data_IF_804943056819
#
_entry.id   IF_804943056819
#
_cell.length_a   1.000
_cell.length_b   1.000
_cell.length_c   1.000
_cell.angle_alpha   90.00
_cell.angle_beta   90.00
_cell.angle_gamma   90.00
#
_symmetry.space_group_name_H-M   'P 1'
#
loop_
_entity.id
_entity.type
_entity.pdbx_description
1 polymer ?
#
# COMPACT_ATOMS: atom_id res chain seq x y z
N UNK A 1 -9.89 -27.76 -36.17
CA UNK A 1 -10.71 -26.79 -35.78
C UNK A 1 -12.37 -26.31 -36.05
N UNK A 2 -12.94 -26.46 -35.14
CA UNK A 2 -14.29 -26.27 -35.47
C UNK A 2 -14.62 -25.12 -36.13
N UNK A 3 -15.76 -24.70 -37.18
CA UNK A 3 -15.83 -23.72 -38.14
C UNK A 3 -16.34 -22.77 -37.18
N UNK A 4 -16.31 -21.77 -37.43
CA UNK A 4 -17.10 -19.98 -36.79
C UNK A 4 -18.38 -20.50 -37.26
N UNK A 5 -19.22 -19.56 -35.89
CA UNK A 5 -20.45 -18.93 -36.64
C UNK A 5 -20.10 -17.49 -36.88
N UNK A 6 -21.11 -17.30 -37.93
CA UNK A 6 -21.12 -16.09 -39.01
C UNK A 6 -21.80 -14.91 -37.73
N UNK A 7 -20.65 -14.23 -37.67
CA UNK A 7 -21.21 -13.00 -36.21
C UNK A 7 -22.27 -12.13 -36.40
N UNK A 8 -22.27 -12.08 -38.26
CA UNK A 8 -23.79 -11.28 -38.56
C UNK A 8 -24.75 -12.02 -38.80
N UNK A 9 -25.16 -13.16 -38.70
CA UNK A 9 -26.66 -14.12 -38.58
C UNK A 9 -26.94 -15.25 -37.61
N UNK A 10 -25.38 -15.59 -37.36
CA UNK A 10 -25.14 -17.03 -36.26
C UNK A 10 -25.14 -17.85 -37.06
N UNK A 11 -25.00 -17.97 -38.83
CA UNK A 11 -25.00 -19.37 -39.94
C UNK A 11 -24.20 -19.99 -39.19
N UNK A 12 -24.13 -21.28 -39.07
CA UNK A 12 -23.10 -22.36 -38.90
C UNK A 12 -22.14 -22.29 -40.71
N UNK A 13 -23.15 -22.00 -41.89
CA UNK A 13 -22.71 -22.62 -43.18
C UNK A 13 -21.82 -21.38 -43.14
N UNK A 14 -20.57 -21.62 -42.81
CA UNK A 14 -19.22 -20.38 -42.97
C UNK A 14 -18.12 -21.74 -43.74
N UNK A 15 -17.47 -21.17 -44.73
CA UNK A 15 -16.49 -21.44 -45.86
C UNK A 15 -15.34 -20.92 -46.01
N UNK A 16 -13.88 -20.97 -45.82
CA UNK A 16 -12.63 -20.59 -45.80
C UNK A 16 -13.17 -19.45 -47.33
N UNK A 17 -12.37 -18.27 -46.95
CA UNK A 17 -12.46 -17.37 -48.20
C UNK A 17 -11.16 -16.65 -48.52
N UNK A 18 -9.89 -16.98 -48.22
CA UNK A 18 -8.79 -16.72 -48.45
C UNK A 18 -8.20 -16.25 -47.09
N UNK A 19 -7.12 -15.34 -47.68
CA UNK A 19 -6.29 -14.96 -46.32
C UNK A 19 -6.64 -13.15 -46.69
N UNK A 20 -6.30 -12.71 -45.27
CA UNK A 20 -6.18 -10.61 -45.33
C UNK A 20 -4.61 -10.66 -45.99
N UNK A 21 -3.96 -9.81 -45.83
CA UNK A 21 -2.60 -8.92 -46.35
C UNK A 21 -1.86 -9.10 -45.18
N UNK A 22 -2.55 -9.46 -44.01
CA UNK A 22 -1.78 -9.46 -42.79
C UNK A 22 -1.79 -11.13 -42.26
N UNK A 23 -2.21 -12.08 -43.18
CA UNK A 23 -1.81 -13.75 -43.24
C UNK A 23 -3.58 -13.95 -42.41
N UNK A 24 -4.36 -13.51 -41.97
CA UNK A 24 -5.26 -13.96 -41.20
C UNK A 24 -6.74 -14.69 -42.18
N UNK A 25 -6.72 -15.86 -41.34
CA UNK A 25 -8.36 -16.35 -42.44
C UNK A 25 -9.33 -15.69 -42.59
N UNK A 26 -9.88 -15.81 -43.49
CA UNK A 26 -10.81 -14.72 -44.28
C UNK A 26 -11.98 -16.07 -44.06
N UNK A 27 -12.84 -15.81 -44.10
CA UNK A 27 -14.39 -16.49 -43.78
C UNK A 27 -15.22 -15.97 -45.17
N UNK A 28 -16.40 -16.26 -45.15
CA UNK A 28 -17.64 -15.86 -45.95
C UNK A 28 -18.92 -16.91 -45.65
N UNK A 29 -19.93 -16.35 -45.17
CA UNK A 29 -21.32 -17.03 -44.92
C UNK A 29 -21.81 -17.20 -45.86
N UNK A 30 -22.09 -18.88 -46.36
CA UNK A 30 -23.08 -19.16 -47.12
C UNK A 30 -24.74 -18.66 -47.56
N UNK A 31 -24.82 -18.29 -46.41
CA UNK A 31 -26.45 -17.36 -46.21
C UNK A 31 -26.54 -16.01 -46.43
N UNK A 32 -26.05 -15.22 -45.19
CA UNK A 32 -26.00 -13.49 -45.56
C UNK A 32 -24.57 -13.39 -46.57
N UNK A 33 -23.73 -14.44 -46.98
CA UNK A 33 -22.67 -13.93 -47.87
C UNK A 33 -21.89 -12.75 -47.42
N UNK A 34 -21.72 -12.26 -46.18
CA UNK A 34 -20.87 -11.45 -45.59
C UNK A 34 -19.16 -12.31 -45.12
N UNK A 35 -19.10 -11.41 -45.97
CA UNK A 35 -17.03 -11.95 -45.49
C UNK A 35 -16.61 -11.60 -43.97
N UNK A 36 -15.56 -12.27 -43.15
CA UNK A 36 -15.65 -11.83 -42.20
C UNK A 36 -13.90 -12.41 -41.45
N UNK A 37 -13.62 -11.88 -40.52
CA UNK A 37 -12.26 -12.96 -40.42
C UNK A 37 -12.41 -12.81 -38.72
N UNK A 38 -12.21 -13.70 -38.40
CA UNK A 38 -12.42 -13.94 -36.76
C UNK A 38 -11.16 -13.03 -36.62
N UNK A 39 -11.71 -12.03 -35.00
CA UNK A 39 -10.32 -11.19 -34.26
C UNK A 39 -10.49 -12.17 -33.34
N UNK A 40 -8.40 -12.42 -33.34
CA UNK A 40 -7.97 -12.89 -31.87
C UNK A 40 -7.79 -11.74 -31.40
N UNK A 41 -8.52 -11.97 -30.43
CA UNK A 41 -8.38 -11.37 -29.03
C UNK A 41 -6.70 -11.85 -28.76
N UNK A 42 -6.56 -10.86 -28.69
CA UNK A 42 -4.84 -10.60 -27.72
C UNK A 42 -4.26 -9.80 -26.73
N UNK A 43 -5.73 -9.86 -25.66
CA UNK A 43 -5.83 -8.45 -24.67
C UNK A 43 -5.15 -9.67 -23.38
N UNK A 44 -5.05 -10.40 -23.66
CA UNK A 44 -4.29 -11.07 -22.46
C UNK A 44 -2.51 -10.54 -22.42
N UNK A 45 -2.62 -11.27 -23.98
CA UNK A 45 -0.88 -10.54 -24.28
C UNK A 45 -0.63 -9.43 -24.62
N UNK A 46 -1.32 -8.46 -24.86
CA UNK A 46 -1.11 -7.11 -24.01
C UNK A 46 -1.23 -6.62 -22.97
N UNK A 47 -1.61 -7.50 -22.12
CA UNK A 47 -1.53 -7.16 -20.89
C UNK A 47 -0.62 -7.43 -20.28
N UNK A 48 0.03 -8.60 -20.54
CA UNK A 48 1.23 -9.28 -19.98
C UNK A 48 2.54 -7.97 -20.99
N UNK A 49 2.39 -7.71 -21.71
CA UNK A 49 3.36 -6.81 -22.40
C UNK A 49 3.75 -5.20 -21.53
N UNK A 50 1.88 -4.98 -21.10
CA UNK A 50 1.63 -3.72 -20.19
C UNK A 50 2.34 -3.79 -18.76
N UNK A 51 2.03 -5.00 -18.05
CA UNK A 51 2.75 -5.39 -17.13
C UNK A 51 4.09 -5.20 -16.99
N UNK A 52 4.74 -5.97 -17.99
CA UNK A 52 6.22 -6.03 -17.96
C UNK A 52 6.37 -4.93 -18.45
N UNK A 53 6.23 -4.19 -18.72
CA UNK A 53 6.51 -2.22 -19.29
C UNK A 53 6.70 -1.91 -18.07
N UNK A 54 5.48 -1.65 -16.92
CA UNK A 54 4.95 -1.51 -15.89
C UNK A 54 5.69 -1.63 -14.59
N UNK A 55 6.34 -2.93 -14.16
CA UNK A 55 7.05 -3.15 -13.39
C UNK A 55 8.43 -3.31 -13.69
N UNK A 56 8.63 -3.06 -15.29
CA UNK A 56 10.20 -2.74 -15.38
C UNK A 56 10.61 -1.15 -15.24
N UNK A 57 11.81 -1.14 -15.69
CA UNK A 57 12.86 0.15 -15.96
C UNK A 57 12.73 0.31 -17.10
N UNK A 58 11.61 -0.35 -18.20
CA UNK A 58 11.71 -0.31 -19.81
C UNK A 58 10.88 1.31 -20.09
N UNK A 59 11.35 1.90 -21.31
CA UNK A 59 10.09 3.27 -21.55
C UNK A 59 9.49 2.70 -22.67
N UNK A 60 8.59 3.79 -22.94
CA UNK A 60 7.63 2.99 -23.88
C UNK A 60 7.97 3.07 -25.07
N UNK A 61 9.25 3.37 -25.23
CA UNK A 61 9.81 3.17 -26.81
C UNK A 61 10.25 2.16 -27.04
N UNK A 62 10.89 1.38 -25.90
CA UNK A 62 11.30 -0.19 -26.04
C UNK A 62 10.61 -1.05 -26.46
N UNK A 63 8.94 -0.69 -26.16
CA UNK A 63 7.75 -1.63 -25.91
C UNK A 63 7.59 -1.85 -27.54
N UNK A 64 7.06 -3.29 -27.83
CA UNK A 64 6.57 -3.69 -29.23
C UNK A 64 5.79 -2.56 -29.70
N UNK A 65 5.41 -1.90 -30.93
CA UNK A 65 5.05 -0.96 -31.70
C UNK A 65 5.57 0.30 -31.00
N UNK A 66 6.30 0.71 -30.10
CA UNK A 66 6.80 1.85 -29.47
C UNK A 66 6.15 2.95 -28.89
N UNK A 67 6.11 3.55 -28.04
CA UNK A 67 5.85 5.37 -27.78
C UNK A 67 4.17 4.71 -28.23
N UNK A 68 4.09 5.47 -29.34
CA UNK A 68 2.61 5.88 -29.26
C UNK A 68 1.74 4.87 -30.01
N UNK A 69 2.22 3.58 -29.99
CA UNK A 69 1.47 2.53 -30.56
C UNK A 69 1.10 1.80 -29.42
N UNK A 70 2.35 1.49 -28.52
CA UNK A 70 2.07 0.91 -27.51
C UNK A 70 1.08 1.45 -25.85
N UNK A 71 0.88 2.95 -26.08
CA UNK A 71 0.14 3.76 -25.41
C UNK A 71 -1.30 3.23 -25.76
N UNK A 72 -1.43 3.82 -27.31
CA UNK A 72 -2.82 3.07 -27.50
C UNK A 72 -3.23 1.69 -27.19
N UNK A 73 -2.17 0.59 -27.85
CA UNK A 73 -2.63 -0.81 -27.26
C UNK A 73 -2.70 -0.91 -26.10
N UNK A 74 -2.34 -0.01 -24.95
CA UNK A 74 -2.43 -0.54 -23.75
C UNK A 74 -3.18 0.06 -22.66
N UNK A 75 -3.81 1.48 -23.47
CA UNK A 75 -4.78 2.15 -22.47
C UNK A 75 -6.06 1.19 -21.98
N UNK A 76 -6.20 0.34 -22.59
CA UNK A 76 -7.83 -0.33 -21.85
C UNK A 76 -7.24 -0.54 -20.25
N UNK A 77 -6.02 -1.35 -20.19
CA UNK A 77 -5.97 -1.62 -18.99
C UNK A 77 -5.69 -0.55 -17.82
N UNK A 78 -5.79 0.60 -17.90
CA UNK A 78 -5.59 1.56 -16.78
C UNK A 78 -7.10 1.52 -16.39
N UNK A 79 -8.02 1.34 -17.57
CA UNK A 79 -9.58 0.97 -17.01
C UNK A 79 -9.89 0.17 -15.79
N UNK A 80 -9.02 -1.33 -15.88
CA UNK A 80 -8.47 -2.32 -14.89
C UNK A 80 -8.33 -1.82 -13.40
N UNK A 81 -9.24 -2.07 -12.68
CA UNK A 81 -8.84 -2.10 -11.16
C UNK A 81 -8.48 -3.22 -10.52
N UNK A 82 -6.88 -3.69 -10.41
CA UNK A 82 -6.53 -4.95 -9.59
C UNK A 82 -7.46 -4.64 -7.78
N UNK A 83 -7.97 -5.65 -7.70
CA UNK A 83 -8.64 -5.62 -6.60
C UNK A 83 -7.69 -6.42 -5.35
N UNK A 84 -7.25 -6.03 -4.24
CA UNK A 84 -6.76 -7.20 -3.27
C UNK A 84 -7.54 -8.51 -3.07
N UNK A 85 -6.81 -9.72 -3.05
CA UNK A 85 -7.53 -11.05 -2.61
C UNK A 85 -7.97 -10.73 -1.07
N UNK A 86 -9.17 -11.80 -1.01
CA UNK A 86 -9.29 -11.90 0.11
C UNK A 86 -8.85 -13.36 1.22
N UNK A 87 -8.09 -13.49 1.79
CA UNK A 87 -7.03 -14.48 1.85
C UNK A 87 -7.51 -14.66 3.65
N UNK A 88 -7.58 -16.03 3.70
CA UNK A 88 -8.21 -16.91 4.85
C UNK A 88 -6.50 -17.33 5.87
N UNK A 89 -5.04 -16.56 5.20
CA UNK A 89 -3.99 -17.11 5.13
C UNK A 89 -3.45 -16.43 7.03
N UNK A 90 -3.37 -16.99 8.21
CA UNK A 90 -2.52 -16.76 9.27
C UNK A 90 -1.17 -16.43 9.22
N UNK A 91 -0.86 -14.93 9.26
CA UNK A 91 0.43 -14.84 9.05
C UNK A 91 1.39 -14.54 10.44
N UNK A 92 2.60 -15.45 10.77
CA UNK A 92 3.31 -14.94 12.03
C UNK A 92 3.56 -13.68 12.15
N UNK A 93 3.86 -12.61 10.84
CA UNK A 93 4.25 -11.87 11.06
C UNK A 93 3.22 -10.92 10.21
N UNK A 94 2.80 -9.73 9.98
CA UNK A 94 2.31 -8.81 9.22
C UNK A 94 3.27 -7.22 9.29
N UNK A 95 3.11 -7.09 7.90
CA UNK A 95 3.46 -5.15 8.22
C UNK A 95 2.91 -4.70 7.52
N UNK A 96 2.65 -3.65 8.28
CA UNK A 96 1.33 -2.34 7.16
C UNK A 96 1.92 -1.21 7.49
N UNK A 97 1.98 -0.26 6.35
CA UNK A 97 2.36 0.50 5.83
C UNK A 97 1.75 1.22 4.93
N UNK A 98 1.93 2.48 4.87
CA UNK A 98 1.51 3.61 3.55
C UNK A 98 1.87 4.40 3.24
N UNK A 99 1.86 4.41 1.64
CA UNK A 99 2.66 4.83 0.42
C UNK A 99 1.68 6.61 0.39
N UNK A 100 2.14 7.49 0.59
CA UNK A 100 1.96 8.82 -0.26
C UNK A 100 2.05 9.19 -1.41
N UNK A 101 0.87 9.17 -1.98
CA UNK A 101 1.02 9.39 -3.87
C UNK A 101 0.87 10.99 -3.89
N UNK A 102 0.29 11.73 -2.66
CA UNK A 102 -0.05 13.30 -3.06
C UNK A 102 -0.75 13.80 -1.50
N UNK A 103 -1.12 14.94 -1.32
CA UNK A 103 -1.19 15.04 0.27
C UNK A 103 -2.52 14.33 0.37
N UNK A 104 -3.10 14.30 0.05
CA UNK A 104 -4.73 13.41 0.68
C UNK A 104 -5.04 12.11 -0.33
N UNK A 105 -3.74 11.90 -0.54
CA UNK A 105 -3.96 10.26 -1.45
C UNK A 105 -2.77 9.35 -0.98
N UNK A 106 -3.43 8.10 0.12
CA UNK A 106 -2.10 7.18 0.68
C UNK A 106 -2.90 5.78 -0.15
N UNK A 107 -2.22 4.74 -0.20
CA UNK A 107 -2.03 3.28 -0.34
C UNK A 107 -1.73 2.63 0.64
N UNK A 108 -2.83 2.12 1.48
CA UNK A 108 -1.95 0.70 2.66
C UNK A 108 -1.86 0.22 1.92
N UNK A 109 -0.70 -0.65 2.63
CA UNK A 109 -0.37 -2.16 1.75
C UNK A 109 -0.10 -2.80 3.09
N UNK A 110 -0.85 -3.83 3.41
CA UNK A 110 -0.16 -5.19 3.83
C UNK A 110 0.32 -5.96 3.71
N UNK A 111 1.66 -6.95 3.92
CA UNK A 111 2.14 -7.81 3.64
C UNK A 111 2.77 -8.40 4.69
N UNK A 112 3.12 -9.91 4.20
CA UNK A 112 3.65 -11.03 5.25
C UNK A 112 5.22 -10.45 5.05
N UNK A 113 6.10 -11.51 5.63
CA UNK A 113 7.02 -11.44 5.06
C UNK A 113 7.81 -11.76 3.45
N UNK A 114 7.00 -12.45 2.54
CA UNK A 114 6.90 -12.98 1.33
C UNK A 114 6.30 -12.26 0.71
N UNK A 115 5.28 -11.85 0.30
CA UNK A 115 3.83 -11.39 -0.01
C UNK A 115 3.07 -10.06 -0.14
N UNK A 116 2.34 -10.01 -0.79
CA UNK A 116 1.52 -8.44 -0.49
C UNK A 116 0.29 -9.58 -0.04
N UNK A 117 -0.29 -8.85 1.10
CA UNK A 117 -1.54 -9.68 1.63
C UNK A 117 -3.16 -8.57 1.10
N UNK A 118 -2.79 -7.74 0.96
CA UNK A 118 -4.01 -6.67 0.68
C UNK A 118 -3.51 -5.23 0.70
N UNK A 119 -4.03 -4.48 0.12
CA UNK A 119 -4.19 -2.98 -0.12
C UNK A 119 -5.33 -1.85 0.35
N UNK A 120 -5.08 -1.01 0.24
CA UNK A 120 -6.99 0.16 0.15
C UNK A 120 -6.37 1.42 0.27
N UNK A 121 -6.92 2.48 -0.89
CA UNK A 121 -6.50 3.64 -1.19
C UNK A 121 -7.41 4.38 -0.27
N UNK A 122 -6.93 5.50 0.35
CA UNK A 122 -7.56 6.37 1.41
C UNK A 122 -7.25 7.79 1.19
N UNK A 123 -7.56 8.57 1.58
CA UNK A 123 -7.14 9.91 1.68
C UNK A 123 -5.94 10.18 2.32
N UNK A 124 -5.89 9.31 3.72
CA UNK A 124 -5.05 9.48 5.14
C UNK A 124 -4.91 8.35 5.36
N UNK A 125 -3.78 8.05 6.59
CA UNK A 125 -3.61 6.65 7.27
C UNK A 125 -4.75 7.20 8.69
N UNK A 126 -6.09 6.90 8.49
CA UNK A 126 -7.25 7.10 9.52
C UNK A 126 -7.55 5.62 9.65
N UNK A 127 -8.07 5.28 10.74
CA UNK A 127 -8.72 4.39 11.48
C UNK A 127 -9.58 3.44 10.59
N UNK A 128 -10.30 4.28 9.55
CA UNK A 128 -11.64 3.86 9.19
C UNK A 128 -10.65 2.93 7.95
N UNK A 129 -9.64 3.44 7.43
CA UNK A 129 -8.76 2.88 5.70
C UNK A 129 -8.24 1.43 6.66
N UNK A 130 -7.54 1.68 8.05
CA UNK A 130 -7.01 0.58 8.62
C UNK A 130 -7.47 -0.64 8.72
N UNK A 131 -8.99 0.03 9.34
CA UNK A 131 -10.11 -1.43 9.69
C UNK A 131 -10.65 -1.97 7.84
N UNK A 132 -10.30 -1.09 6.93
CA UNK A 132 -10.92 -1.24 5.39
C UNK A 132 -10.06 -2.69 5.04
N UNK A 133 -8.75 -2.26 5.37
CA UNK A 133 -7.29 -2.76 5.19
C UNK A 133 -7.69 -4.45 5.89
N UNK A 134 -7.68 -4.15 7.21
CA UNK A 134 -7.56 -5.47 8.00
C UNK A 134 -8.60 -6.39 8.43
N UNK A 135 -10.05 -5.89 7.83
CA UNK A 135 -10.97 -6.87 7.48
C UNK A 135 -11.23 -7.93 7.06
N UNK A 136 -10.12 -7.73 5.28
CA UNK A 136 -9.93 -8.52 4.56
C UNK A 136 -9.05 -9.83 4.86
N UNK A 137 -8.21 -9.39 6.02
CA UNK A 137 -6.74 -9.76 6.16
C UNK A 137 -7.26 -10.81 7.65
N UNK A 138 -6.70 -12.00 7.69
CA UNK A 138 -6.86 -12.74 9.11
C UNK A 138 -5.70 -12.15 9.87
N UNK A 139 -5.98 -12.15 11.61
CA UNK A 139 -5.11 -11.46 12.36
C UNK A 139 -3.47 -12.30 12.59
N UNK A 140 -2.83 -11.56 12.43
CA UNK A 140 -1.62 -12.18 12.93
C UNK A 140 -1.14 -12.46 14.18
N UNK A 141 -0.61 -13.40 14.66
CA UNK A 141 0.26 -13.13 15.71
C UNK A 141 1.05 -11.85 16.10
N UNK A 142 1.71 -11.41 15.06
CA UNK A 142 2.52 -9.77 15.18
C UNK A 142 2.36 -8.93 14.03
N UNK A 143 2.43 -7.78 14.47
CA UNK A 143 2.27 -6.98 13.33
C UNK A 143 2.95 -5.93 13.72
N UNK A 144 3.86 -5.73 12.21
CA UNK A 144 5.14 -4.42 12.43
C UNK A 144 4.44 -3.28 11.80
N UNK A 145 4.60 -2.12 12.64
CA UNK A 145 4.19 -1.04 11.87
C UNK A 145 5.33 0.36 12.49
N UNK A 146 5.08 1.60 11.94
CA UNK A 146 5.04 2.85 12.08
C UNK A 146 4.18 3.61 13.45
N UNK A 147 2.56 3.21 14.03
CA UNK A 147 1.94 3.13 14.81
C UNK A 147 1.73 4.41 14.57
N UNK A 148 0.92 4.72 13.71
CA UNK A 148 0.09 5.82 14.08
C UNK A 148 -1.35 5.82 14.63
N UNK A 149 -1.60 6.45 15.27
CA UNK A 149 -3.38 6.45 16.38
C UNK A 149 -4.23 5.99 15.70
N UNK A 150 -4.59 6.35 13.90
CA UNK A 150 -5.77 5.44 13.10
C UNK A 150 -5.35 3.81 13.52
N UNK A 151 -4.04 3.70 13.16
CA UNK A 151 -3.57 1.88 13.04
C UNK A 151 -3.86 1.40 14.54
N UNK A 152 -3.81 2.07 15.65
CA UNK A 152 -4.16 1.65 17.03
C UNK A 152 -5.40 1.27 17.53
N UNK A 153 -6.30 2.24 17.14
CA UNK A 153 -7.96 2.03 16.94
C UNK A 153 -8.11 0.81 16.42
N UNK A 154 -7.82 0.56 15.15
CA UNK A 154 -8.64 -0.07 13.89
C UNK A 154 -7.81 -1.12 14.43
N UNK A 155 -6.61 -1.79 14.72
CA UNK A 155 -5.63 -3.28 15.42
C UNK A 155 -6.80 -3.59 16.85
N UNK A 156 -7.35 -2.39 18.00
CA UNK A 156 -7.68 -3.20 19.08
C UNK A 156 -9.16 -3.55 18.83
N UNK A 157 -10.01 -3.07 17.71
CA UNK A 157 -11.41 -3.66 17.14
C UNK A 157 -11.29 -4.74 15.99
N UNK A 158 -10.28 -4.88 15.43
CA UNK A 158 -10.06 -6.00 14.68
C UNK A 158 -9.05 -6.85 14.79
N UNK A 159 -8.37 -6.61 15.44
CA UNK A 159 -6.94 -7.39 15.88
C UNK A 159 -6.92 -7.89 17.33
N UNK A 160 -7.33 -7.85 18.27
CA UNK A 160 -7.41 -7.44 19.47
C UNK A 160 -6.37 -8.40 19.89
N UNK A 161 -6.07 -9.45 20.11
CA UNK A 161 -5.04 -10.50 20.49
C UNK A 161 -3.70 -10.18 19.59
N UNK A 162 -3.73 -9.55 18.29
CA UNK A 162 -2.29 -9.33 17.84
C UNK A 162 -1.15 -8.50 18.85
N UNK A 163 -0.21 -9.31 18.59
CA UNK A 163 0.95 -8.05 19.60
C UNK A 163 1.75 -7.39 18.57
N UNK A 164 1.82 -6.26 18.98
CA UNK A 164 2.13 -4.96 18.04
C UNK A 164 3.48 -4.82 18.31
N UNK A 165 4.77 -4.45 17.27
CA UNK A 165 6.08 -4.44 17.09
C UNK A 165 6.04 -2.85 16.71
N UNK A 166 6.71 -1.85 17.58
CA UNK A 166 6.93 -0.98 16.90
C UNK A 166 8.26 -0.49 15.92
N UNK A 167 8.29 -0.33 15.05
CA UNK A 167 9.41 -0.07 14.01
C UNK A 167 10.63 0.60 14.78
N UNK A 168 11.43 -0.11 15.42
CA UNK A 168 12.63 0.48 16.05
C UNK A 168 13.16 1.61 15.62
N UNK A 169 13.50 1.42 14.15
CA UNK A 169 14.15 2.74 13.14
C UNK A 169 13.09 3.88 13.65
N UNK A 170 11.77 3.81 12.92
CA UNK A 170 10.72 4.87 12.92
C UNK A 170 10.54 5.52 14.41
N UNK A 171 11.06 4.36 15.97
CA UNK A 171 11.23 5.02 16.84
C UNK A 171 12.27 5.87 17.45
N UNK A 172 13.16 5.70 16.74
CA UNK A 172 15.00 6.15 16.60
C UNK A 172 14.74 7.36 15.75
N UNK A 173 13.79 7.58 15.04
CA UNK A 173 13.36 8.76 13.97
C UNK A 173 12.82 9.71 14.73
N UNK A 174 11.81 9.48 14.70
CA UNK A 174 11.07 10.41 15.87
C UNK A 174 11.93 10.82 17.19
N UNK A 175 12.53 10.44 17.61
CA UNK A 175 13.59 11.13 18.82
C UNK A 175 14.79 11.77 17.73
N UNK A 176 14.97 11.72 17.18
CA UNK A 176 16.23 12.40 16.24
C UNK A 176 15.46 13.61 16.13
N UNK A 177 14.26 13.38 15.31
CA UNK A 177 13.64 14.89 14.89
C UNK A 177 13.70 15.89 15.83
N UNK A 178 13.43 15.16 17.26
CA UNK A 178 13.28 16.28 18.33
C UNK A 178 14.45 16.73 18.66
N UNK A 179 15.44 15.52 19.15
CA UNK A 179 16.41 15.74 19.93
C UNK A 179 17.40 16.42 18.42
N UNK A 180 17.21 16.08 17.40
CA UNK A 180 17.98 16.44 15.97
C UNK A 180 19.56 15.54 16.29
N UNK A 181 20.05 16.15 15.06
CA UNK A 181 21.28 14.80 15.32
C UNK A 181 22.95 15.09 15.94
N UNK A 182 22.65 16.94 16.65
CA UNK A 182 23.58 17.43 17.32
C UNK A 182 22.95 17.68 18.39
N UNK A 183 22.37 17.07 19.51
CA UNK A 183 21.78 17.97 20.62
C UNK A 183 22.54 18.84 21.39
N UNK A 184 22.00 19.99 22.19
CA UNK A 184 23.14 20.87 22.66
C UNK A 184 22.77 20.69 24.21
N UNK A 185 22.21 20.68 24.81
CA UNK A 185 21.56 19.79 26.16
C UNK A 185 22.42 18.20 26.66
N UNK A 186 22.79 17.95 27.54
CA UNK A 186 23.21 16.70 27.93
C UNK A 186 21.85 15.80 27.97
N UNK A 187 20.79 16.68 28.42
CA UNK A 187 20.27 15.52 28.17
C UNK A 187 19.71 14.83 26.84
N UNK A 188 19.41 16.00 25.83
CA UNK A 188 19.57 15.44 24.73
C UNK A 188 20.21 14.82 23.93
N UNK A 189 21.92 14.36 24.51
CA UNK A 189 22.83 14.12 24.09
C UNK A 189 22.61 12.68 24.22
N UNK A 190 21.98 12.62 25.78
CA UNK A 190 21.89 11.46 26.58
C UNK A 190 20.67 10.65 25.76
N UNK A 191 19.51 10.81 25.79
CA UNK A 191 18.58 10.45 25.06
C UNK A 191 18.47 9.96 23.39
N UNK A 192 19.17 10.68 23.02
CA UNK A 192 19.27 10.14 21.32
C UNK A 192 20.51 9.17 21.51
N UNK A 193 21.75 9.30 22.06
CA UNK A 193 22.35 7.71 22.64
C UNK A 193 21.26 6.93 23.08
N UNK A 194 20.55 6.86 23.79
CA UNK A 194 19.51 5.71 24.29
C UNK A 194 19.18 5.46 23.05
N UNK A 195 18.42 6.47 22.32
CA UNK A 195 17.52 6.35 20.97
C UNK A 195 18.67 5.21 19.74
N UNK A 196 19.82 5.76 20.07
CA UNK A 196 20.70 5.12 18.87
C UNK A 196 20.67 3.01 19.63
N UNK A 197 21.08 3.26 20.84
CA UNK A 197 21.18 1.90 21.70
C UNK A 197 20.02 1.09 21.18
N UNK A 198 18.60 1.70 21.21
CA UNK A 198 17.28 0.89 20.82
C UNK A 198 17.50 -0.08 19.12
N UNK A 199 18.15 0.61 18.48
CA UNK A 199 18.58 -0.12 17.08
C UNK A 199 19.23 -1.42 17.18
N UNK A 200 20.07 -1.67 18.80
CA UNK A 200 21.29 -2.83 18.55
C UNK A 200 20.68 -3.73 19.62
N UNK A 201 19.56 -3.09 20.21
CA UNK A 201 18.56 -4.44 20.81
C UNK A 201 18.47 -6.14 20.34
N UNK A 202 19.04 -6.56 20.85
CA UNK A 202 19.01 -8.14 19.74
C UNK A 202 18.08 -9.40 20.48
N UNK A 203 18.34 -9.23 22.10
CA UNK A 203 17.69 -10.12 23.71
C UNK A 203 16.82 -8.97 24.36
N UNK A 204 16.12 -10.22 24.81
CA UNK A 204 15.62 -9.44 26.02
C UNK A 204 16.40 -8.82 27.28
N UNK A 205 17.59 -9.15 27.35
CA UNK A 205 18.52 -9.04 28.60
C UNK A 205 18.99 -7.80 27.62
N UNK A 206 19.28 -7.14 26.96
CA UNK A 206 19.19 -5.88 26.22
C UNK A 206 18.35 -5.01 25.90
N UNK A 207 17.23 -5.54 25.76
CA UNK A 207 15.55 -4.62 25.68
C UNK A 207 15.66 -4.43 27.62
N UNK A 208 15.59 -5.18 28.31
CA UNK A 208 15.54 -4.88 29.66
C UNK A 208 16.86 -3.85 30.49
N UNK A 209 18.29 -4.08 29.82
CA UNK A 209 19.10 -3.11 29.65
C UNK A 209 18.58 -1.81 29.75
N UNK A 210 18.14 -1.43 28.44
CA UNK A 210 17.72 -0.39 27.99
C UNK A 210 16.24 0.25 28.50
N UNK A 211 15.78 -0.57 28.72
CA UNK A 211 14.56 -0.16 29.45
C UNK A 211 14.67 0.38 31.16
N UNK A 212 15.60 0.16 31.97
CA UNK A 212 16.15 0.49 32.68
C UNK A 212 17.05 1.73 32.49
N UNK A 213 17.95 1.65 31.66
CA UNK A 213 18.54 2.89 31.42
C UNK A 213 17.52 4.44 30.94
N UNK A 214 16.61 4.37 30.35
CA UNK A 214 15.55 5.00 29.87
C UNK A 214 14.65 5.40 31.44
N UNK A 215 14.20 4.97 32.43
CA UNK A 215 13.86 5.19 33.18
C UNK A 215 14.48 5.88 34.45
N UNK A 216 15.64 5.86 34.20
CA UNK A 216 16.95 6.26 34.66
C UNK A 216 17.33 7.59 34.23
N UNK A 217 17.31 7.61 32.70
CA UNK A 217 17.02 8.88 31.91
C UNK A 217 16.02 10.09 32.35
N UNK A 218 14.32 9.60 32.16
CA UNK A 218 13.62 10.02 32.66
C UNK A 218 13.87 10.49 34.22
N UNK A 219 14.31 9.83 35.11
CA UNK A 219 14.21 10.34 36.65
C UNK A 219 15.10 11.53 36.66
N UNK A 220 16.86 11.07 36.36
CA UNK A 220 17.30 12.12 35.95
C UNK A 220 17.45 13.77 35.99
N UNK A 221 16.73 13.95 34.61
CA UNK A 221 15.95 14.38 33.71
C UNK A 221 14.74 15.31 34.19
N UNK A 222 13.98 14.59 35.60
CA UNK A 222 12.57 15.47 35.58
C UNK A 222 12.44 16.60 35.34
N UNK A 223 13.38 16.99 37.02
CA UNK A 223 13.19 18.45 36.79
C UNK A 223 13.82 19.36 35.66
N UNK A 224 14.75 19.32 34.70
CA UNK A 224 14.76 19.65 34.35
C UNK A 224 14.28 19.88 32.72
N UNK A 225 13.21 18.84 32.80
CA UNK A 225 12.10 19.07 31.41
C UNK A 225 10.78 19.44 32.35
N UNK A 226 10.48 19.88 33.68
CA UNK A 226 9.79 20.78 33.74
C UNK A 226 9.99 22.50 34.05
N UNK A 227 11.37 22.76 33.35
CA UNK A 227 11.82 24.47 33.65
C UNK A 227 10.61 24.87 32.45
N UNK A 228 10.50 26.22 32.75
CA UNK A 228 9.21 26.85 32.21
C UNK A 228 9.73 28.13 31.83
N UNK A 229 9.75 28.77 30.88
CA UNK A 229 9.92 30.24 30.40
C UNK A 229 8.85 30.89 29.86
N UNK A 230 9.01 32.01 30.63
CA UNK A 230 7.91 33.48 30.09
C UNK A 230 8.08 34.04 29.07
N UNK A 231 7.47 34.48 27.86
CA UNK A 231 7.87 34.72 27.16
C UNK A 231 7.89 36.22 27.11
N UNK A 232 7.74 37.65 26.94
CA UNK A 232 7.17 39.09 27.05
C UNK A 232 6.25 39.33 26.14
N UNK A 233 5.46 38.60 26.12
CA UNK A 233 3.78 38.99 26.05
C UNK A 233 3.45 37.80 27.50
N UNK A 234 3.89 37.51 28.00
CA UNK A 234 3.25 36.79 29.18
C UNK A 234 2.92 35.17 28.88
N UNK A 235 3.07 34.60 28.09
CA UNK A 235 2.88 33.40 28.39
C UNK A 235 3.53 32.80 28.57
N UNK A 236 3.86 31.78 29.66
CA UNK A 236 4.68 30.49 29.98
C UNK A 236 4.18 29.07 29.38
N UNK A 237 5.70 28.62 28.76
CA UNK A 237 5.40 27.35 28.62
C UNK A 237 6.79 26.38 28.44
N UNK A 238 6.55 24.95 28.21
CA UNK A 238 7.99 24.40 29.11
C UNK A 238 9.23 24.74 27.76
N UNK A 239 10.45 24.95 28.87
CA UNK A 239 11.75 25.58 28.26
C UNK A 239 12.18 24.41 26.95
N UNK A 240 12.04 23.03 27.47
CA UNK A 240 12.16 21.92 27.29
C UNK A 240 11.41 21.17 26.50
N UNK A 241 10.51 21.73 25.70
CA UNK A 241 9.22 21.38 24.97
C UNK A 241 9.74 19.91 23.84
N UNK A 242 10.64 20.14 23.41
CA UNK A 242 10.93 18.96 22.54
C UNK A 242 11.65 18.25 22.77
N UNK A 243 12.32 18.11 23.97
CA UNK A 243 12.60 16.93 24.56
C UNK A 243 11.61 15.83 25.37
N UNK A 244 10.42 17.14 25.96
CA UNK A 244 9.22 16.67 26.69
C UNK A 244 8.45 15.59 25.73
N UNK A 245 8.33 15.70 24.24
CA UNK A 245 7.45 15.47 23.58
C UNK A 245 8.28 13.90 22.87
N UNK A 246 9.35 13.93 23.05
CA UNK A 246 10.60 12.96 22.41
C UNK A 246 10.28 11.77 23.57
N UNK A 247 10.74 12.61 24.95
CA UNK A 247 10.13 11.66 26.57
C UNK A 247 8.81 10.76 26.25
N UNK A 248 7.27 11.78 25.85
CA UNK A 248 6.38 11.12 26.13
C UNK A 248 5.97 10.38 25.08
N UNK A 249 6.76 10.27 23.76
CA UNK A 249 6.29 9.88 22.75
C UNK A 249 7.34 8.20 23.48
N UNK A 250 8.40 8.52 23.74
CA UNK A 250 8.98 7.25 23.87
C UNK A 250 7.95 6.17 25.35
N UNK A 251 7.98 7.05 26.18
CA UNK A 251 6.63 6.47 27.23
C UNK A 251 5.82 5.98 26.89
N UNK A 252 4.82 6.52 25.59
CA UNK A 252 3.87 5.98 25.24
C UNK A 252 4.07 4.23 24.66
N UNK A 253 5.66 4.22 23.98
CA UNK A 253 5.29 3.12 23.49
C UNK A 253 6.00 1.86 24.97
N UNK A 254 6.64 2.38 25.56
CA UNK A 254 6.86 1.41 26.71
C UNK A 254 5.73 1.19 27.38
N UNK A 255 4.73 1.71 27.83
CA UNK A 255 3.99 1.71 28.69
C UNK A 255 2.97 0.17 27.92
N UNK A 256 2.63 0.87 26.20
CA UNK A 256 2.04 0.03 25.64
C UNK A 256 2.89 -1.22 25.36
N UNK A 257 3.62 -1.53 25.71
CA UNK A 257 4.59 -3.01 25.39
C UNK A 257 5.09 -3.18 23.68
N UNK A 258 4.93 -2.10 23.18
CA UNK A 258 5.33 -1.95 21.87
C UNK A 258 6.67 -2.39 21.11
N UNK A 259 7.70 -2.13 21.85
CA UNK A 259 9.31 -1.77 21.36
C UNK A 259 9.78 -2.98 21.30
N UNK A 260 9.74 -3.89 22.29
CA UNK A 260 10.45 -5.32 22.43
C UNK A 260 9.79 -6.62 21.98
N UNK A 261 8.37 -6.90 21.56
CA UNK A 261 7.88 -7.39 20.92
C UNK A 261 8.70 -8.29 20.25
N UNK A 262 9.28 -8.06 19.59
CA UNK A 262 10.61 -8.61 18.80
C UNK A 262 11.58 -9.72 19.39
N UNK A 263 11.54 -9.47 21.06
CA UNK A 263 12.51 -10.14 21.46
C UNK A 263 11.94 -10.88 23.02
N UNK A 264 10.04 -10.82 23.00
CA UNK A 264 9.66 -11.27 24.06
C UNK A 264 9.61 -12.69 24.03
N UNK A 265 10.49 -13.62 24.99
CA UNK A 265 10.49 -15.19 24.69
C UNK A 265 9.50 -15.92 24.44
N UNK A 266 8.62 -15.71 25.08
CA UNK A 266 7.36 -16.53 24.79
C UNK A 266 6.95 -16.17 23.77
N UNK A 267 6.97 -15.00 22.56
CA UNK A 267 6.62 -15.22 20.87
C UNK A 267 8.17 -15.89 20.31
N UNK A 268 8.87 -15.64 20.65
CA UNK A 268 10.32 -16.30 20.23
C UNK A 268 10.20 -17.90 20.09
N UNK A 269 10.19 -18.45 21.27
CA UNK A 269 10.21 -19.31 21.47
C UNK A 269 8.97 -20.16 20.68
N UNK A 270 7.98 -19.61 20.40
CA UNK A 270 6.49 -20.28 19.87
C UNK A 270 6.87 -19.72 17.70
N UNK A 271 7.35 -18.57 17.70
CA UNK A 271 7.55 -18.06 16.24
C UNK A 271 8.74 -18.41 15.76
N UNK A 272 10.23 -18.02 16.34
CA UNK A 272 11.24 -18.01 16.00
C UNK A 272 11.55 -16.40 15.87
N UNK A 273 12.52 -16.09 15.16
CA UNK A 273 12.89 -14.64 15.30
C UNK A 273 12.01 -14.14 14.42
N UNK A 274 11.66 -12.80 15.51
CA UNK A 274 11.18 -11.74 14.97
C UNK A 274 11.64 -10.27 14.50
N UNK A 275 10.98 -9.87 13.51
CA UNK A 275 11.51 -8.69 13.23
C UNK A 275 11.17 -7.39 13.48
N UNK A 276 12.62 -6.66 13.79
CA UNK A 276 12.10 -5.35 15.09
C UNK A 276 12.07 -4.10 14.15
N UNK A 277 12.47 -4.10 13.14
CA UNK A 277 11.77 -3.17 12.08
C UNK A 277 11.60 -3.79 10.51
N UNK A 278 10.65 -2.28 10.14
CA UNK A 278 10.02 -2.44 8.99
C UNK A 278 11.01 -2.30 7.68
N UNK A 279 12.48 -2.58 7.89
CA UNK A 279 13.58 -2.55 7.27
C UNK A 279 13.47 -3.72 5.89
N UNK A 280 13.13 -4.70 6.33
CA UNK A 280 13.44 -5.93 5.07
C UNK A 280 12.16 -5.54 4.33
N UNK A 281 10.87 -5.13 4.80
CA UNK A 281 10.10 -4.55 3.73
C UNK A 281 10.26 -2.69 3.25
N UNK A 282 10.88 -1.85 3.76
CA UNK A 282 11.26 -0.89 3.47
C UNK A 282 11.63 -0.64 2.11
N UNK A 283 12.70 -2.05 1.76
CA UNK A 283 13.31 -2.20 0.44
C UNK A 283 12.25 -2.27 -0.50
N UNK A 284 11.32 -3.40 -0.13
CA UNK A 284 10.03 -3.63 -1.08
C UNK A 284 9.38 -3.03 -1.25
N UNK A 285 8.88 -1.65 0.00
CA UNK A 285 8.11 -0.56 -0.20
C UNK A 285 8.78 0.45 -1.34
N UNK A 286 9.69 0.13 -1.01
CA UNK A 286 10.81 1.28 -1.92
C UNK A 286 10.29 0.79 -2.76
N UNK A 287 10.27 0.06 -3.38
CA UNK A 287 9.88 -1.09 -5.14
C UNK A 287 8.69 0.41 -5.74
N UNK A 288 7.38 0.21 -5.72
CA UNK A 288 6.25 1.07 -6.12
C UNK A 288 6.80 2.51 -5.83
N UNK A 289 7.42 2.95 -5.22
CA UNK A 289 8.00 4.27 -4.85
C UNK A 289 9.15 4.49 -6.27
N UNK A 290 9.87 3.99 -6.50
CA UNK A 290 10.97 3.71 -7.27
C UNK A 290 10.54 2.93 -9.01
N UNK A 291 9.35 2.15 -8.77
CA UNK A 291 8.61 2.12 -10.28
C UNK A 291 7.99 2.81 -10.52
N UNK A 292 7.45 4.35 -9.61
CA UNK A 292 6.57 5.53 -9.87
C UNK A 292 7.55 6.24 -10.53
N UNK A 293 8.94 6.11 -9.62
CA UNK A 293 9.90 7.24 -10.27
C UNK A 293 10.78 7.83 -11.64
N UNK A 294 10.65 5.84 -12.13
CA UNK A 294 10.19 5.55 -13.78
C UNK A 294 10.01 5.56 -14.64
N UNK A 295 8.62 5.89 -14.07
CA UNK A 295 7.36 6.53 -14.60
C UNK A 295 6.67 8.06 -14.49
N UNK A 296 7.48 8.73 -14.90
CA UNK A 296 7.26 10.20 -13.90
C UNK A 296 6.19 10.90 -14.52
N UNK A 297 5.91 10.38 -16.02
CA UNK A 297 4.55 11.12 -16.88
C UNK A 297 3.16 10.61 -16.37
N UNK A 298 3.05 9.63 -15.51
CA UNK A 298 1.60 9.63 -14.66
C UNK A 298 0.91 10.27 -13.99
N UNK A 299 -0.17 10.38 -14.51
CA UNK A 299 -1.53 11.06 -13.44
C UNK A 299 -1.69 10.20 -12.22
N UNK A 300 -2.03 11.20 -11.09
CA UNK A 300 -1.72 10.80 -9.83
C UNK A 300 -2.91 9.40 -9.48
N UNK A 301 -4.01 9.24 -10.91
CA UNK A 301 -5.12 7.84 -11.34
C UNK A 301 -4.42 6.95 -11.29
N UNK A 302 -3.45 7.29 -12.34
CA UNK A 302 -2.50 6.17 -13.09
C UNK A 302 -1.40 5.55 -12.15
N UNK A 303 -1.12 6.57 -11.05
CA UNK A 303 -0.33 6.64 -10.04
C UNK A 303 -0.92 5.59 -8.93
N UNK A 304 -2.07 5.40 -8.68
CA UNK A 304 -2.68 4.51 -7.61
C UNK A 304 -3.22 3.51 -8.42
N UNK A 305 -3.23 3.57 -9.51
CA UNK A 305 -3.81 2.25 -10.07
C UNK A 305 -2.32 1.24 -10.40
N UNK A 306 -0.96 2.03 -10.67
CA UNK A 306 0.06 1.57 -11.16
C UNK A 306 0.44 0.35 -10.00
N UNK A 307 0.36 1.33 -8.13
CA UNK A 307 0.54 0.70 -6.96
C UNK A 307 -0.35 0.20 -6.49
N UNK A 308 -1.55 -0.43 -7.13
CA UNK A 308 -2.64 -1.12 -6.85
C UNK A 308 -2.41 -2.51 -7.80
N UNK A 309 -1.48 -2.73 -9.20
CA UNK A 309 -1.27 -3.23 -9.84
C UNK A 309 0.21 -3.84 -9.37
N UNK A 310 1.32 -3.18 -8.94
CA UNK A 310 2.29 -3.67 -8.03
C UNK A 310 2.14 -4.58 -7.16
N UNK A 311 1.25 -4.01 -6.17
CA UNK A 311 0.67 -4.96 -5.35
C UNK A 311 0.00 -6.09 -5.65
N UNK A 312 -0.99 -6.23 -6.79
CA UNK A 312 -1.44 -7.74 -7.12
C UNK A 312 -0.22 -8.92 -7.67
N UNK A 313 0.78 -8.10 -8.56
CA UNK A 313 1.85 -8.77 -9.20
C UNK A 313 2.85 -9.57 -7.60
N UNK A 314 2.52 -9.07 -6.91
CA UNK A 314 3.63 -9.56 -5.62
C UNK A 314 2.52 -9.77 -4.60
N UNK A 315 1.65 -10.60 -4.85
CA UNK A 315 0.72 -11.10 -4.24
C UNK A 315 1.12 -13.17 -3.89
N UNK A 316 0.53 -13.59 -3.28
CA UNK A 316 1.39 -15.52 -3.27
C UNK A 316 1.00 -15.90 -4.99
N UNK A 317 -0.46 -15.36 -4.88
CA UNK A 317 -1.10 -16.39 -6.31
C UNK A 317 -1.37 -15.24 -7.24
N UNK A 318 -0.56 -14.24 -8.14
CA UNK A 318 -1.24 -13.20 -8.60
C UNK A 318 -1.76 -14.17 -10.26
N UNK A 319 -3.13 -13.59 -10.36
CA UNK A 319 -3.74 -14.44 -11.38
C UNK A 319 -2.82 -13.81 -12.89
N UNK A 320 -3.40 -14.80 -13.62
CA UNK A 320 -2.86 -14.61 -14.93
C UNK A 320 -3.69 -13.71 -16.07
N UNK A 321 -2.98 -13.31 -17.01
CA UNK A 321 -3.59 -11.96 -17.91
C UNK A 321 -5.39 -12.20 -18.08
N UNK A 322 -5.48 -13.55 -18.73
CA UNK A 322 -6.65 -13.94 -19.50
C UNK A 322 -8.01 -13.95 -18.19
N UNK A 323 -7.35 -14.50 -16.73
CA UNK A 323 -8.39 -14.01 -15.48
C UNK A 323 -8.11 -12.94 -15.35
N UNK A 324 -7.38 -12.29 -15.18
CA UNK A 324 -7.23 -10.79 -14.91
C UNK A 324 -8.82 -9.83 -15.34
N UNK A 325 -8.27 -10.20 -16.37
CA UNK A 325 -9.72 -9.24 -17.81
C UNK A 325 -10.98 -9.73 -17.79
N UNK A 326 -11.53 -11.23 -16.84
CA UNK A 326 -12.08 -11.56 -16.37
C UNK A 326 -13.13 -11.10 -14.93
N UNK A 327 -11.85 -11.64 -14.21
CA UNK A 327 -12.42 -11.14 -12.61
C UNK A 327 -12.32 -9.97 -12.20
N UNK A 328 -11.34 -9.24 -12.39
CA UNK A 328 -10.99 -7.24 -12.20
C UNK A 328 -11.81 -6.85 -12.30
N UNK A 329 -12.30 -5.79 -11.51
CA UNK A 329 -13.55 -4.70 -11.83
C UNK A 329 -13.04 -3.33 -12.76
N UNK A 330 -13.52 -2.52 -13.82
CA UNK A 330 -12.74 -1.88 -14.21
C UNK A 330 -13.69 -0.19 -13.83
N UNK A 331 -13.35 0.48 -14.66
CA UNK A 331 -14.20 2.30 -14.02
C UNK A 331 -15.50 2.14 -14.71
N UNK A 332 -15.99 1.83 -15.70
CA UNK A 332 -17.12 1.13 -16.58
C UNK A 332 -17.80 0.68 -15.41
N UNK A 333 -17.44 -0.67 -15.12
CA UNK A 333 -18.50 -1.47 -14.10
C UNK A 333 -18.84 -1.06 -12.77
N UNK A 334 -17.44 -0.16 -12.18
CA UNK A 334 -18.02 0.66 -10.58
C UNK A 334 -18.55 1.77 -10.93
N UNK A 335 -18.23 2.56 -11.85
CA UNK A 335 -19.93 3.54 -12.23
C UNK A 335 -20.80 3.10 -12.31
N UNK A 336 -20.91 2.09 -13.01
CA UNK A 336 -22.43 1.03 -12.66
C UNK A 336 -23.00 1.44 -11.84
N UNK A 337 -22.27 -0.06 -10.81
CA UNK A 337 -22.18 -0.53 -9.19
C UNK A 337 -22.90 1.05 -8.34
N UNK A 338 -21.85 1.99 -8.63
CA UNK A 338 -21.95 3.27 -7.97
C UNK A 338 -23.61 3.83 -8.30
N UNK A 339 -24.13 4.11 -9.65
CA UNK A 339 -25.45 4.83 -9.97
C UNK A 339 -26.40 3.67 -9.49
N UNK A 340 -26.48 2.55 -9.63
CA UNK A 340 -27.38 1.41 -8.83
C UNK A 340 -27.60 1.58 -7.58
N UNK A 341 -26.38 1.71 -6.45
CA UNK A 341 -27.00 2.45 -5.48
C UNK A 341 -27.33 3.38 -5.08
N UNK A 342 -28.64 2.95 -4.23
CA UNK A 342 -29.29 4.32 -3.30
C UNK A 342 -27.98 5.32 -2.54
N UNK A 343 -28.13 6.48 -2.31
CA UNK A 343 -27.42 6.89 -1.04
C UNK A 343 -27.10 6.85 -0.09
N UNK A 344 -28.14 6.05 0.94
CA UNK A 344 -27.92 5.59 2.37
C UNK A 344 -27.18 4.11 2.47
N UNK A 345 -27.53 3.47 0.70
CA UNK A 345 -26.88 2.07 0.42
C UNK A 345 -24.66 2.56 0.71
N UNK A 346 -25.01 3.76 -0.17
CA UNK A 346 -23.31 4.18 -0.58
C UNK A 346 -22.71 4.48 0.68
N UNK A 347 -23.51 4.80 1.96
CA UNK A 347 -23.48 5.69 3.15
C UNK A 347 -22.84 4.54 4.21
N UNK A 348 -23.94 3.93 3.81
CA UNK A 348 -24.16 2.37 5.16
C UNK A 348 -22.67 1.04 4.43
N UNK A 349 -22.48 0.85 3.42
CA UNK A 349 -21.60 0.23 2.87
C UNK A 349 -19.97 0.37 3.84
N UNK A 350 -19.70 -0.47 4.16
CA UNK A 350 -18.33 -0.28 4.97
C UNK A 350 -17.38 0.01 3.87
N UNK A 351 -16.50 -0.27 4.40
CA UNK A 351 -15.01 0.41 3.30
C UNK A 351 -14.92 -0.24 1.94
N UNK A 352 -15.05 0.37 0.89
CA UNK A 352 -15.27 -0.04 -0.37
C UNK A 352 -13.96 -0.94 -1.09
N UNK A 353 -14.65 -1.68 -1.95
CA UNK A 353 -13.03 -2.22 -2.56
C UNK A 353 -12.33 -1.80 -2.58
N UNK A 354 -12.44 -0.57 -3.82
CA UNK A 354 -11.21 -0.10 -4.29
C UNK A 354 -10.49 1.15 -3.39
N UNK A 355 -11.25 1.40 -2.31
CA UNK A 355 -11.17 2.60 -1.35
C UNK A 355 -12.40 3.55 -1.15
N UNK A 356 -11.69 3.97 -0.17
CA UNK A 356 -13.22 5.26 0.75
C UNK A 356 -12.47 6.59 0.52
N UNK A 357 -11.20 6.70 0.08
CA UNK A 357 -10.50 7.86 0.52
C UNK A 357 -11.06 9.19 -0.82
N UNK A 358 -11.16 8.30 -2.15
CA UNK A 358 -11.76 8.84 -3.26
C UNK A 358 -12.91 8.63 -3.41
N UNK A 359 -13.62 10.25 -3.66
CA UNK A 359 -15.33 10.28 -3.86
C UNK A 359 -15.00 9.82 -5.68
N UNK A 360 -15.98 9.36 -6.12
CA UNK A 360 -15.86 8.09 -7.07
C UNK A 360 -15.55 9.22 -8.66
N UNK A 361 -16.63 10.20 -8.63
CA UNK A 361 -17.02 11.03 -9.25
C UNK A 361 -15.86 11.90 -9.21
N UNK A 362 -14.96 12.28 -8.26
CA UNK A 362 -13.88 13.14 -8.00
C UNK A 362 -12.56 12.57 -8.91
N UNK A 363 -12.55 11.10 -8.83
CA UNK A 363 -11.56 10.20 -9.66
C UNK A 363 -11.44 10.61 -11.08
N UNK A 364 -12.75 10.55 -12.01
CA UNK A 364 -12.89 10.83 -13.22
C UNK A 364 -13.18 12.16 -13.65
N UNK A 365 -13.06 13.78 -12.89
CA UNK A 365 -12.89 14.39 -13.80
C UNK A 365 -11.61 14.81 -13.47
N UNK A 366 -11.47 15.73 -14.93
CA UNK A 366 -10.37 16.01 -15.51
C UNK A 366 -9.41 17.37 -14.54
N UNK A 367 -10.41 18.34 -13.78
CA UNK A 367 -9.66 19.46 -13.26
C UNK A 367 -9.58 19.47 -11.45
N UNK A 368 -10.52 18.83 -10.85
CA UNK A 368 -9.71 18.85 -9.66
C UNK A 368 -8.60 18.16 -9.09
N UNK A 369 -7.75 16.86 -9.81
CA UNK A 369 -6.81 16.55 -9.67
C UNK A 369 -5.31 17.00 -9.79
N UNK A 370 -5.22 17.93 -10.76
CA UNK A 370 -4.38 18.86 -11.03
C UNK A 370 -4.08 20.32 -10.55
N UNK A 371 -5.16 20.54 -9.67
CA UNK A 371 -4.62 21.65 -8.35
C UNK A 371 -4.87 21.41 -7.31
N UNK A 372 -5.30 20.04 -6.82
CA UNK A 372 -4.68 20.08 -5.55
C UNK A 372 -4.01 19.17 -5.02
N UNK A 373 -3.40 18.53 -5.47
CA UNK A 373 -2.39 17.26 -5.92
C UNK A 373 -1.00 18.05 -5.86
N UNK A 374 -0.57 18.48 -6.26
CA UNK A 374 0.61 19.36 -7.01
C UNK A 374 1.62 19.77 -5.63
#
# INVERSE_FOLDING_TARGET
>A
MARPLCPACGSRSVQKWGRTSSGAQRWRCGDCRGAFTLKIDNSAKRLDEFLGWLLSKKRQADMPGAGRTFRSRTREFWHVWPLPPVTGEVCRVVFVDGIYLARNVCVLIARSEEHVLGWYVSKSENSRAYKALMARIAPPDVVVTDGGSGFQKARRELWPNTRVQRCTFHAFEQVKRYTTTRPRTQAGVDLYALAKKLLKAEDSGQAAAWLAAYARWCSDYDEFLREETTNDEGRTFLTHERLVKARNSLTALVRQNTLFTYVDPALTERLGALPATNNAVESLNGQPRHMLREHRGLSLERRVKAVCWWCHMHTECPLPAAEILRAMSTDESIAREMRAMSYEDRASLGPQRWGDGLVWEELHRSTPWGRDWD
#
